data_IF_454659843718
#
_entry.id   IF_454659843718
#
_cell.length_a   1.000
_cell.length_b   1.000
_cell.length_c   1.000
_cell.angle_alpha   90.00
_cell.angle_beta   90.00
_cell.angle_gamma   90.00
#
_symmetry.space_group_name_H-M   'P 1'
#
loop_
_entity.id
_entity.type
_entity.pdbx_description
1 polymer ?
#
# COMPACT_ATOMS: atom_id res chain seq x y z
N UNK A 1 -4.34 -16.30 -2.71
CA UNK A 1 -4.46 -15.07 -2.23
C UNK A 1 -3.50 -14.17 -3.06
N UNK A 2 -3.52 -13.07 -4.14
CA UNK A 2 -2.79 -12.84 -5.10
C UNK A 2 -2.67 -11.50 -4.58
N UNK A 3 -1.52 -10.84 -3.75
CA UNK A 3 -1.83 -9.67 -2.85
C UNK A 3 -1.32 -8.51 -3.39
N UNK A 4 -0.47 -8.34 -5.10
CA UNK A 4 0.02 -7.46 -5.88
C UNK A 4 1.37 -7.03 -5.20
N UNK A 5 1.65 -5.82 -5.91
CA UNK A 5 2.39 -4.84 -5.51
C UNK A 5 2.58 -4.88 -3.70
N UNK A 6 4.32 -5.19 -3.24
CA UNK A 6 4.20 -4.54 -1.96
C UNK A 6 5.13 -3.18 -1.80
N UNK A 7 4.70 -2.41 -1.26
CA UNK A 7 5.91 -1.42 -0.53
C UNK A 7 5.55 -1.35 0.84
N UNK A 8 6.48 -0.30 1.40
CA UNK A 8 6.50 0.19 2.80
C UNK A 8 5.75 1.32 2.66
N UNK A 9 4.86 2.36 2.90
CA UNK A 9 4.36 3.57 3.35
C UNK A 9 5.17 3.95 4.65
N UNK A 10 5.38 5.23 4.55
CA UNK A 10 6.69 5.64 5.57
C UNK A 10 6.12 6.86 5.99
N UNK A 11 5.40 6.97 7.60
CA UNK A 11 5.84 8.91 7.74
C UNK A 11 6.19 9.23 7.64
N UNK A 12 6.54 10.35 6.87
CA UNK A 12 7.74 11.23 6.72
C UNK A 12 7.19 12.72 7.63
N UNK A 13 8.13 13.31 8.28
CA UNK A 13 8.05 14.71 8.71
C UNK A 13 8.37 15.64 7.64
N UNK A 14 9.04 15.50 7.25
CA UNK A 14 9.21 16.51 5.98
C UNK A 14 9.51 15.69 4.15
N UNK A 15 8.58 15.81 3.53
CA UNK A 15 8.67 14.90 2.35
C UNK A 15 9.62 15.53 1.29
N UNK A 16 9.85 16.37 0.73
CA UNK A 16 11.00 16.76 0.11
C UNK A 16 12.40 16.02 0.94
N UNK A 17 12.67 16.70 2.45
CA UNK A 17 14.00 15.98 2.63
C UNK A 17 14.18 14.24 2.53
N UNK A 18 12.82 13.73 3.00
CA UNK A 18 12.91 12.15 2.73
C UNK A 18 13.07 11.96 1.35
N UNK A 19 12.65 12.49 0.68
CA UNK A 19 12.61 12.08 -1.00
C UNK A 19 14.11 12.57 -1.40
N UNK A 20 14.69 13.40 -0.71
CA UNK A 20 15.99 13.38 -1.20
C UNK A 20 17.45 12.49 -0.95
N UNK A 21 17.09 12.09 0.48
CA UNK A 21 17.71 11.15 1.23
C UNK A 21 17.57 9.88 0.42
N UNK A 22 16.00 9.49 -0.08
CA UNK A 22 16.14 8.14 -0.84
C UNK A 22 16.52 8.21 -2.33
N UNK A 23 16.83 9.70 -2.80
CA UNK A 23 17.55 9.43 -3.80
C UNK A 23 18.92 9.38 -4.15
N UNK A 24 19.35 9.33 -3.20
CA UNK A 24 20.56 8.86 -2.79
C UNK A 24 21.19 7.61 -2.92
N UNK A 25 19.77 6.58 -2.10
CA UNK A 25 20.16 5.57 -2.20
C UNK A 25 19.45 4.64 -3.70
N UNK A 26 19.52 5.72 -4.54
CA UNK A 26 19.06 5.43 -6.35
C UNK A 26 17.48 5.03 -6.58
N UNK A 27 17.36 5.28 -5.37
CA UNK A 27 15.49 5.80 -5.63
C UNK A 27 15.37 6.33 -6.56
N UNK A 28 13.56 6.58 -7.25
CA UNK A 28 12.84 7.38 -8.37
C UNK A 28 11.94 7.72 -7.78
N UNK A 29 11.74 8.52 -8.06
CA UNK A 29 10.11 8.63 -8.15
C UNK A 29 8.91 8.11 -9.22
N UNK A 30 8.25 7.25 -8.77
CA UNK A 30 7.34 6.53 -10.01
C UNK A 30 6.02 6.96 -10.01
N UNK A 31 5.49 7.78 -8.86
CA UNK A 31 3.98 8.30 -8.54
C UNK A 31 3.73 9.19 -7.39
N UNK A 32 3.10 10.00 -7.68
CA UNK A 32 2.66 10.92 -6.29
C UNK A 32 2.68 12.30 -6.75
N UNK A 33 2.40 13.24 -5.72
CA UNK A 33 2.34 14.36 -6.03
C UNK A 33 2.72 15.33 -4.52
N UNK A 34 3.94 16.20 -4.76
CA UNK A 34 4.26 16.79 -3.66
C UNK A 34 3.39 17.57 -2.72
N UNK A 35 2.32 18.37 -4.14
CA UNK A 35 1.45 19.36 -3.48
C UNK A 35 0.33 18.43 -2.64
N UNK A 36 0.34 16.84 -3.03
CA UNK A 36 -0.42 15.85 -2.59
C UNK A 36 0.30 15.99 -1.22
N UNK A 37 1.33 15.98 -0.98
CA UNK A 37 1.75 15.07 0.69
C UNK A 37 2.29 13.77 0.35
N UNK A 38 2.80 13.29 -0.80
CA UNK A 38 3.06 12.44 -1.19
C UNK A 38 3.92 11.53 -2.49
N UNK A 39 4.48 10.91 -2.47
CA UNK A 39 5.41 10.40 -3.02
C UNK A 39 5.65 8.78 -3.09
N UNK A 40 5.26 7.96 -4.28
CA UNK A 40 5.80 6.70 -4.72
C UNK A 40 7.22 6.52 -5.02
N UNK A 41 8.12 6.01 -4.38
CA UNK A 41 9.87 5.85 -4.54
C UNK A 41 9.89 4.44 -5.14
N UNK A 42 10.78 4.18 -6.09
CA UNK A 42 11.63 2.98 -6.73
C UNK A 42 12.44 2.74 -6.89
N UNK A 43 13.17 1.71 -6.45
CA UNK A 43 14.68 1.34 -6.79
C UNK A 43 14.37 0.18 -7.40
N UNK A 44 14.42 -0.46 -8.57
CA UNK A 44 14.46 -1.50 -9.09
C UNK A 44 12.59 -2.15 -9.08
N UNK A 45 12.99 -3.43 -7.71
CA UNK A 45 12.09 -3.84 -7.85
C UNK A 45 11.09 -3.48 -6.26
N UNK A 46 12.22 -2.55 -5.66
CA UNK A 46 12.27 -2.21 -4.07
C UNK A 46 11.35 -0.79 -4.51
N UNK A 47 10.19 -0.85 -3.57
CA UNK A 47 8.89 0.29 -3.52
C UNK A 47 8.72 0.79 -1.93
N UNK A 48 8.72 2.38 -2.02
CA UNK A 48 9.01 3.18 -1.04
C UNK A 48 8.03 4.41 -0.50
N UNK A 49 6.84 4.17 -0.04
CA UNK A 49 5.75 5.55 -0.38
C UNK A 49 6.26 6.18 0.92
N UNK A 50 6.38 7.46 0.52
CA UNK A 50 6.71 8.62 1.71
C UNK A 50 5.31 9.48 1.84
N UNK A 51 4.76 9.48 2.86
CA UNK A 51 3.42 10.27 3.25
C UNK A 51 3.65 10.98 4.26
N UNK A 52 3.37 12.57 3.87
CA UNK A 52 3.61 13.41 4.78
C UNK A 52 2.48 14.06 5.95
N UNK A 53 2.36 13.66 6.74
CA UNK A 53 0.83 14.07 7.81
C UNK A 53 0.07 13.41 7.73
N UNK A 54 -0.16 12.31 7.03
CA UNK A 54 -1.43 11.29 6.54
C UNK A 54 -1.55 10.00 7.20
N UNK A 55 -0.78 9.53 8.31
CA UNK A 55 -0.94 8.74 9.28
C UNK A 55 0.68 8.66 10.07
N UNK A 56 0.34 8.05 11.80
CA UNK A 56 1.34 8.43 12.98
C UNK A 56 2.79 7.15 12.63
N UNK A 57 2.19 6.26 11.67
CA UNK A 57 2.71 5.18 11.67
C UNK A 57 3.56 4.26 10.67
N UNK A 58 4.22 3.70 10.10
CA UNK A 58 4.60 3.27 8.64
C UNK A 58 3.33 1.91 9.03
N UNK A 59 2.94 1.80 7.26
CA UNK A 59 2.13 0.71 6.74
C UNK A 59 2.39 0.00 5.92
N UNK A 60 2.47 -1.59 5.90
CA UNK A 60 2.81 -2.41 5.07
C UNK A 60 1.63 -2.47 4.07
N UNK A 61 2.05 -2.07 2.87
CA UNK A 61 1.09 -1.86 1.87
C UNK A 61 0.83 -2.51 0.97
N UNK A 62 -0.06 -3.50 0.41
CA UNK A 62 -0.09 -4.23 -0.52
C UNK A 62 -1.30 -3.92 -1.70
N UNK A 63 -1.19 -3.73 -3.03
CA UNK A 63 -1.70 -3.40 -4.11
C UNK A 63 -2.58 -4.74 -5.12
N UNK A 64 -3.44 -5.26 -4.61
CA UNK A 64 -3.95 -6.08 -5.36
C UNK A 64 -4.32 -6.33 -6.92
N UNK A 65 -3.82 -6.16 -7.88
CA UNK A 65 -3.66 -6.25 -9.34
C UNK A 65 -2.99 -5.35 -9.87
N UNK A 66 -1.69 -4.96 -8.90
CA UNK A 66 -0.66 -4.14 -9.65
C UNK A 66 0.80 -5.04 -9.52
N UNK A 67 1.70 -4.68 -10.67
CA UNK A 67 2.82 -4.93 -10.11
C UNK A 67 3.71 -3.57 -9.15
N UNK A 68 4.99 -4.18 -9.05
CA UNK A 68 5.90 -3.03 -8.66
C UNK A 68 6.23 -1.96 -9.47
N UNK A 69 5.65 -1.73 -11.28
CA UNK A 69 5.66 -0.62 -11.89
C UNK A 69 4.85 -0.01 -12.06
N UNK A 70 3.38 -0.12 -10.52
CA UNK A 70 2.07 0.46 -11.03
C UNK A 70 0.83 -0.01 -12.33
N UNK A 71 1.96 -1.03 -13.28
CA UNK A 71 0.81 -1.21 -14.34
C UNK A 71 -0.33 -2.63 -13.58
N UNK A 72 -1.25 -3.04 -14.78
CA UNK A 72 -2.11 -3.80 -14.28
C UNK A 72 -1.85 -5.36 -14.21
N UNK A 73 -1.92 -5.90 -13.13
CA UNK A 73 -1.33 -7.93 -13.69
C UNK A 73 -3.37 -8.41 -13.73
N UNK A 74 -3.32 -9.29 -14.24
CA UNK A 74 -4.62 -10.13 -14.61
C UNK A 74 -4.13 -11.71 -15.05
N UNK A 75 -5.13 -12.34 -13.84
CA UNK A 75 -5.72 -12.12 -13.39
C UNK A 75 -5.47 -11.59 -12.08
N UNK A 76 -5.41 -10.88 -11.33
CA UNK A 76 -6.18 -10.81 -9.58
C UNK A 76 -6.91 -11.46 -8.68
N UNK A 77 -7.10 -11.16 -7.73
CA UNK A 77 -7.64 -11.67 -6.35
C UNK A 77 -8.44 -10.36 -6.05
N UNK A 78 -9.80 -10.13 -5.96
CA UNK A 78 -10.25 -8.96 -5.67
C UNK A 78 -10.15 -8.86 -4.16
N UNK A 79 -10.34 -7.63 -3.96
CA UNK A 79 -10.10 -7.47 -2.13
C UNK A 79 -11.00 -7.97 -1.23
N UNK A 80 -12.15 -8.09 -2.01
CA UNK A 80 -13.62 -8.61 -1.05
C UNK A 80 -13.66 -10.05 -1.13
N UNK A 81 -12.93 -10.78 -2.03
CA UNK A 81 -12.17 -11.77 -1.65
C UNK A 81 -11.06 -12.45 -0.84
N UNK A 82 -10.02 -11.57 -0.57
CA UNK A 82 -9.57 -11.47 0.25
C UNK A 82 -9.94 -11.48 1.68
N UNK A 83 -10.74 -10.58 1.64
CA UNK A 83 -11.28 -9.93 2.74
C UNK A 83 -12.56 -11.32 3.57
N UNK A 84 -12.94 -11.83 2.84
CA UNK A 84 -13.74 -13.17 3.12
C UNK A 84 -12.56 -14.86 3.19
N UNK A 85 -11.66 -14.72 2.57
CA UNK A 85 -10.73 -15.62 3.05
C UNK A 85 -9.88 -15.50 4.23
N UNK A 86 -9.43 -13.91 4.39
CA UNK A 86 -8.51 -13.79 5.46
C UNK A 86 -9.62 -13.89 7.39
N UNK A 87 -11.09 -13.47 7.21
CA UNK A 87 -12.14 -13.95 8.38
C UNK A 87 -12.39 -14.90 8.09
N UNK A 88 -12.35 -15.91 7.38
CA UNK A 88 -12.59 -17.13 7.35
C UNK A 88 -11.17 -18.15 7.88
N UNK A 89 -10.28 -17.24 8.16
CA UNK A 89 -9.01 -18.16 8.97
C UNK A 89 -8.85 -17.49 10.68
N UNK A 90 -10.31 -16.88 10.80
CA UNK A 90 -9.85 -16.14 12.05
C UNK A 90 -9.22 -14.95 11.99
N UNK A 91 -9.14 -14.29 11.10
CA UNK A 91 -8.05 -13.12 11.29
C UNK A 91 -9.00 -11.70 11.29
N UNK A 92 -8.98 -10.84 12.40
CA UNK A 92 -9.46 -9.81 12.69
C UNK A 92 -9.16 -8.88 11.73
N UNK A 93 -10.19 -7.69 11.33
CA UNK A 93 -10.05 -6.92 10.70
C UNK A 93 -10.63 -5.57 10.89
N UNK A 94 -8.77 -4.40 10.91
CA UNK A 94 -9.52 -3.09 11.77
C UNK A 94 -10.34 -2.53 10.81
N UNK A 95 -10.23 -2.34 9.81
CA UNK A 95 -11.51 -2.12 8.45
C UNK A 95 -11.48 -2.79 7.67
N UNK A 96 -13.26 -3.37 7.25
CA UNK A 96 -13.76 -4.27 6.63
C UNK A 96 -13.96 -3.07 4.81
N UNK A 97 -14.37 -3.69 3.75
CA UNK A 97 -15.02 -3.30 2.44
C UNK A 97 -16.45 -2.70 2.86
N UNK A 98 -17.09 -1.05 2.44
CA UNK A 98 -17.81 -0.98 2.67
C UNK A 98 -19.19 -1.33 2.14
N UNK A 99 -19.04 -3.24 1.55
CA UNK A 99 -19.87 -3.60 1.00
C UNK A 99 -19.99 -3.38 -0.67
N UNK A 100 -19.53 -2.50 -0.76
CA UNK A 100 -19.81 -2.35 -2.99
C UNK A 100 -18.98 -3.90 -3.23
N UNK A 101 -19.72 -4.30 -4.66
CA UNK A 101 -19.54 -4.83 -5.34
C UNK A 101 -18.53 -5.25 -6.20
N UNK A 102 -17.87 -4.39 -6.67
CA UNK A 102 -17.00 -4.07 -7.55
C UNK A 102 -16.12 -2.34 -7.27
N UNK A 103 -14.94 -2.30 -7.49
CA UNK A 103 -14.22 -1.00 -8.04
C UNK A 103 -13.47 -1.14 -7.03
N UNK A 104 -12.89 -0.10 -6.32
CA UNK A 104 -11.83 0.36 -5.70
C UNK A 104 -12.42 0.21 -4.05
N UNK A 105 -11.34 -0.27 -3.13
CA UNK A 105 -11.59 -1.07 -1.99
C UNK A 105 -10.44 -1.34 -1.19
N UNK A 106 -10.86 -1.37 0.36
CA UNK A 106 -9.48 -1.42 0.51
C UNK A 106 -9.80 -2.09 2.06
N UNK A 107 -8.76 -2.95 3.12
CA UNK A 107 -9.05 -3.60 4.58
C UNK A 107 -7.94 -2.96 4.92
N UNK A 108 -8.26 -3.48 6.20
CA UNK A 108 -6.70 -2.97 7.36
C UNK A 108 -6.67 -4.11 8.20
N UNK A 109 -5.62 -4.61 8.71
CA UNK A 109 -5.29 -5.59 9.52
C UNK A 109 -4.11 -5.57 10.64
N UNK A 110 -3.86 -5.89 11.44
CA UNK A 110 -2.71 -5.69 12.35
C UNK A 110 -2.35 -7.32 12.44
N UNK A 111 -0.64 -7.49 11.80
CA UNK A 111 -0.36 -8.86 12.41
C UNK A 111 0.03 -9.35 13.79
N UNK A 112 0.93 -10.26 14.78
CA UNK A 112 0.92 -10.61 15.87
C UNK A 112 1.71 -9.24 16.60
N UNK A 113 2.76 -8.66 15.85
CA UNK A 113 4.01 -7.94 16.35
C UNK A 113 3.03 -6.07 16.48
N UNK A 114 1.77 -6.36 16.09
CA UNK A 114 0.81 -4.82 15.68
C UNK A 114 1.81 -3.93 14.76
N UNK A 115 2.18 -4.49 13.27
CA UNK A 115 2.62 -3.55 12.70
C UNK A 115 1.08 -4.00 11.28
N UNK A 116 0.93 -2.26 11.09
CA UNK A 116 -0.54 -1.91 10.29
C UNK A 116 -0.20 -2.54 9.04
N UNK A 117 -1.15 -3.44 7.91
CA UNK A 117 -0.96 -4.15 7.46
C UNK A 117 -2.77 -3.22 6.67
N UNK A 118 -1.94 -2.76 4.95
CA UNK A 118 -3.70 -2.07 4.50
C UNK A 118 -3.06 -3.24 2.86
N UNK A 119 -3.94 -3.38 2.63
CA UNK A 119 -4.42 -4.22 1.60
C UNK A 119 -5.36 -3.01 0.50
N UNK A 120 -4.81 -2.42 -0.63
CA UNK A 120 -5.67 -1.29 -1.00
C UNK A 120 -5.36 -1.46 -2.62
N UNK A 121 -7.06 -1.84 -3.05
CA UNK A 121 -7.03 -2.24 -4.53
C UNK A 121 -7.38 -0.68 -4.95
N UNK A 122 -7.34 -0.27 -6.21
CA UNK A 122 -7.35 0.98 -6.70
C UNK A 122 -8.29 1.00 -8.27
N UNK A 123 -8.88 -0.85 -8.37
CA UNK A 123 -9.48 -0.81 -9.69
C UNK A 123 -10.90 -1.71 -9.25
#
# INVERSE_FOLDING_TARGET
MRLGAFSISLAVKDLKVSKEFYEKLGFQVLSGDLDKNYLIMKNENSLVGLFQGMFEENILTFNPGWNENGEDINPCDDVRKIEKDLKSKGLELIQETDGSKEGPANIILKDPDGNTILIDQHR
#
